data_IF_470702406099
#
_entry.id   IF_470702406099
#
_cell.length_a   1.000
_cell.length_b   1.000
_cell.length_c   1.000
_cell.angle_alpha   90.00
_cell.angle_beta   90.00
_cell.angle_gamma   90.00
#
_symmetry.space_group_name_H-M   'P 1'
#
loop_
_entity.id
_entity.type
_entity.pdbx_description
1 polymer ?
#
# COMPACT_ATOMS: atom_id res chain seq x y z
N UNK A 1 -11.93 16.28 -12.03
CA UNK A 1 -10.08 16.46 -11.91
C UNK A 1 -9.08 17.55 -12.12
N UNK A 2 -8.81 18.34 -11.17
CA UNK A 2 -8.18 19.43 -11.56
C UNK A 2 -6.42 19.82 -11.77
N UNK A 3 -5.92 18.45 -11.53
CA UNK A 3 -4.72 18.08 -12.01
C UNK A 3 -4.26 17.41 -12.76
N UNK A 4 -2.91 17.67 -13.33
CA UNK A 4 -2.20 17.05 -14.52
C UNK A 4 -0.70 16.58 -14.56
N UNK A 5 -0.18 15.79 -14.54
CA UNK A 5 1.63 15.45 -14.60
C UNK A 5 1.88 15.06 -15.93
N UNK A 6 1.42 14.29 -16.53
CA UNK A 6 1.64 13.93 -18.28
C UNK A 6 2.68 12.64 -18.11
N UNK A 7 2.64 11.69 -16.86
CA UNK A 7 3.05 10.52 -17.17
C UNK A 7 3.43 10.20 -18.54
N UNK A 8 2.57 10.18 -19.34
CA UNK A 8 2.17 8.83 -20.57
C UNK A 8 3.03 10.06 -21.18
N UNK A 9 3.43 11.06 -21.38
CA UNK A 9 4.55 12.01 -21.95
C UNK A 9 5.79 11.51 -21.49
N UNK A 10 5.79 11.95 -20.40
CA UNK A 10 7.51 11.74 -19.73
C UNK A 10 7.97 10.41 -20.24
N UNK A 11 7.46 9.31 -20.33
CA UNK A 11 7.89 7.98 -20.79
C UNK A 11 8.55 7.93 -21.82
N UNK A 12 7.86 8.92 -22.91
CA UNK A 12 8.46 8.50 -24.52
C UNK A 12 9.66 9.18 -24.40
N UNK A 13 10.73 8.23 -25.26
CA UNK A 13 12.17 7.97 -25.43
C UNK A 13 12.95 7.40 -24.36
N UNK A 14 11.98 7.50 -23.35
CA UNK A 14 13.15 7.01 -21.81
C UNK A 14 13.14 5.04 -21.96
N UNK A 15 13.79 5.12 -21.49
CA UNK A 15 14.74 3.50 -21.75
C UNK A 15 13.56 2.67 -20.65
N UNK A 16 12.71 1.48 -21.15
CA UNK A 16 11.94 1.10 -20.92
C UNK A 16 12.05 0.19 -19.28
N UNK A 17 12.74 -0.16 -19.02
CA UNK A 17 13.62 -0.60 -18.18
C UNK A 17 13.25 0.79 -16.68
N UNK A 18 12.87 1.70 -16.99
CA UNK A 18 13.23 2.70 -15.84
C UNK A 18 11.29 2.98 -16.07
N UNK A 19 10.50 2.26 -16.25
CA UNK A 19 9.18 2.53 -16.22
C UNK A 19 8.52 1.97 -15.13
N UNK A 20 9.18 0.93 -14.74
CA UNK A 20 8.48 0.45 -12.88
C UNK A 20 8.91 1.38 -12.22
N UNK A 21 9.94 2.21 -12.31
CA UNK A 21 10.39 3.12 -10.93
C UNK A 21 9.57 4.82 -11.37
N UNK A 22 9.35 5.30 -12.35
CA UNK A 22 9.09 6.29 -12.86
C UNK A 22 7.17 6.21 -12.81
N UNK A 23 6.72 5.22 -13.06
CA UNK A 23 5.25 5.07 -12.88
C UNK A 23 4.64 5.19 -11.51
N UNK A 24 5.62 4.52 -10.74
CA UNK A 24 4.92 4.59 -9.16
C UNK A 24 4.90 6.05 -8.33
N UNK A 25 5.47 6.98 -9.17
CA UNK A 25 5.20 8.69 -8.77
C UNK A 25 3.55 8.94 -8.99
N UNK A 26 3.48 8.35 -10.12
CA UNK A 26 1.63 8.52 -10.39
C UNK A 26 0.72 9.10 -9.06
N UNK A 27 0.96 7.70 -8.29
CA UNK A 27 0.56 8.07 -6.66
C UNK A 27 1.17 7.32 -5.79
N UNK A 28 1.17 8.02 -4.78
CA UNK A 28 2.12 7.84 -3.34
C UNK A 28 0.70 7.06 -2.26
N UNK A 29 -0.42 6.48 -2.85
CA UNK A 29 -1.17 5.64 -2.06
C UNK A 29 -0.72 4.34 -2.51
N UNK A 30 -1.72 4.04 -3.79
CA UNK A 30 -1.68 2.61 -4.55
C UNK A 30 -0.19 3.22 -5.40
N UNK A 31 1.08 3.16 -4.76
CA UNK A 31 2.20 3.19 -5.63
C UNK A 31 2.74 2.06 -6.25
N UNK A 32 2.60 0.72 -5.11
CA UNK A 32 3.15 -0.52 -5.89
C UNK A 32 2.37 -0.89 -7.05
N UNK A 33 1.07 -0.48 -6.96
CA UNK A 33 0.01 -1.16 -8.34
C UNK A 33 0.89 -0.24 -9.36
N UNK A 34 1.61 0.58 -9.80
CA UNK A 34 1.26 1.39 -11.04
C UNK A 34 3.42 0.58 -11.07
N UNK A 35 3.88 0.26 -10.61
CA UNK A 35 5.13 -0.37 -10.52
C UNK A 35 4.71 -1.78 -10.99
N UNK A 36 4.55 -2.78 -10.63
CA UNK A 36 3.57 -3.85 -10.71
C UNK A 36 3.14 -3.85 -12.40
N UNK A 37 2.07 -2.93 -12.74
CA UNK A 37 1.63 -2.88 -13.89
C UNK A 37 2.37 -2.22 -15.01
N UNK A 38 3.49 -1.77 -14.91
CA UNK A 38 4.77 -1.76 -15.42
C UNK A 38 5.84 -2.84 -15.87
N UNK A 39 6.03 -3.45 -14.62
CA UNK A 39 6.65 -4.17 -14.63
C UNK A 39 6.11 -5.43 -15.28
N UNK A 40 4.25 -5.81 -15.39
CA UNK A 40 3.92 -6.77 -16.47
C UNK A 40 3.69 -6.26 -17.89
N UNK A 41 3.11 -4.93 -18.05
CA UNK A 41 3.53 -4.23 -19.65
C UNK A 41 4.84 -4.79 -20.00
N UNK A 42 5.80 -4.45 -19.47
CA UNK A 42 7.63 -4.74 -20.13
C UNK A 42 7.44 -6.19 -19.92
N UNK A 43 7.22 -7.29 -19.25
CA UNK A 43 6.78 -8.73 -19.49
C UNK A 43 6.14 -9.05 -20.75
N UNK A 44 5.20 -8.70 -21.20
CA UNK A 44 4.39 -8.84 -21.95
C UNK A 44 5.15 -8.18 -23.48
N UNK A 45 5.74 -6.54 -23.28
CA UNK A 45 6.16 -6.51 -24.87
C UNK A 45 7.52 -7.12 -25.23
N UNK A 46 8.55 -7.57 -24.01
CA UNK A 46 9.78 -8.26 -24.34
C UNK A 46 9.83 -9.96 -24.29
N UNK A 47 8.55 -9.98 -24.13
CA UNK A 47 8.43 -11.76 -24.14
C UNK A 47 8.92 -12.62 -22.47
N UNK A 48 8.66 -11.74 -21.75
CA UNK A 48 10.12 -12.06 -20.36
C UNK A 48 8.99 -13.03 -19.55
N UNK A 49 9.57 -13.90 -19.06
CA UNK A 49 9.56 -14.86 -18.15
C UNK A 49 9.52 -14.40 -16.46
N UNK A 50 8.74 -14.59 -15.34
CA UNK A 50 9.42 -14.08 -14.10
C UNK A 50 9.55 -15.39 -13.43
N UNK A 51 10.60 -15.47 -12.93
CA UNK A 51 10.79 -16.87 -11.83
C UNK A 51 9.58 -16.79 -11.09
N UNK A 52 9.55 -18.04 -10.54
CA UNK A 52 8.32 -18.51 -9.37
C UNK A 52 8.38 -17.28 -8.33
N UNK A 53 9.40 -17.40 -7.86
CA UNK A 53 9.95 -17.06 -6.56
C UNK A 53 9.31 -15.50 -7.24
N UNK A 54 10.06 -14.67 -8.01
CA UNK A 54 10.04 -13.67 -8.74
C UNK A 54 8.67 -13.10 -8.51
N UNK A 55 7.54 -13.88 -9.09
CA UNK A 55 5.75 -13.63 -8.92
C UNK A 55 5.44 -13.62 -7.59
N UNK A 56 5.38 -14.96 -6.88
CA UNK A 56 5.10 -14.88 -5.44
C UNK A 56 5.62 -13.97 -4.54
N UNK A 57 6.65 -13.02 -4.93
CA UNK A 57 6.94 -11.99 -4.22
C UNK A 57 6.87 -10.70 -5.13
N UNK A 58 6.65 -10.88 -6.10
CA UNK A 58 5.29 -9.63 -6.40
C UNK A 58 3.91 -9.34 -5.80
N UNK A 59 3.45 -10.60 -5.85
CA UNK A 59 2.24 -10.72 -5.49
C UNK A 59 1.93 -10.58 -4.10
N UNK A 60 2.92 -10.72 -3.33
CA UNK A 60 3.54 -10.67 -1.76
C UNK A 60 3.42 -8.87 -1.11
N UNK A 61 4.51 -8.15 -2.83
CA UNK A 61 4.73 -6.67 -2.13
C UNK A 61 3.08 -6.32 -2.38
N UNK A 62 2.44 -6.73 -3.50
CA UNK A 62 1.31 -5.84 -4.56
C UNK A 62 0.24 -5.95 -2.92
N UNK A 63 -0.25 -7.36 -2.35
CA UNK A 63 -1.20 -7.52 -1.61
C UNK A 63 -0.79 -6.66 -0.15
N UNK A 64 0.80 -6.95 0.05
CA UNK A 64 1.13 -6.37 1.58
C UNK A 64 0.65 -4.39 1.16
N UNK A 65 0.79 -3.89 0.37
CA UNK A 65 0.51 -2.45 -0.19
C UNK A 65 -0.99 -1.82 -0.36
N UNK A 66 -1.70 -3.22 -0.97
CA UNK A 66 -2.91 -3.33 -0.96
C UNK A 66 -4.18 -3.37 0.22
N UNK A 67 -3.13 -4.06 1.16
CA UNK A 67 -4.03 -4.36 2.62
C UNK A 67 -3.70 -3.08 3.28
N UNK A 68 -2.82 -2.43 3.10
CA UNK A 68 -2.32 -1.12 4.17
C UNK A 68 -3.29 0.04 3.53
N UNK A 69 -3.64 -0.03 2.11
CA UNK A 69 -4.31 1.01 1.46
C UNK A 69 -5.55 0.93 1.99
N UNK A 70 -6.15 -0.19 2.37
CA UNK A 70 -7.15 -0.30 2.36
C UNK A 70 -7.59 0.17 4.04
N UNK A 71 -6.48 -0.50 5.01
CA UNK A 71 -6.79 -0.08 6.31
C UNK A 71 -6.79 1.54 6.48
N UNK A 72 -6.22 2.14 6.15
CA UNK A 72 -5.61 3.47 5.71
C UNK A 72 -6.86 4.06 4.96
N UNK A 73 -7.55 4.06 3.71
CA UNK A 73 -8.64 4.46 3.29
C UNK A 73 -9.88 4.24 3.93
N UNK A 74 -10.80 3.25 5.10
CA UNK A 74 -11.04 2.73 5.98
C UNK A 74 -11.12 3.92 7.17
N UNK A 75 -9.74 3.33 7.94
CA UNK A 75 -9.47 4.23 9.34
C UNK A 75 -8.90 5.84 9.02
N UNK A 76 -8.65 6.06 8.04
CA UNK A 76 -8.29 7.68 8.08
C UNK A 76 -9.08 8.65 6.96
N UNK A 77 -9.36 8.39 5.97
CA UNK A 77 -10.08 8.53 4.90
C UNK A 77 -11.90 8.90 5.26
N UNK A 78 -12.68 7.82 5.74
CA UNK A 78 -14.01 7.22 5.26
C UNK A 78 -14.51 6.87 6.79
N UNK A 79 -14.21 6.94 7.95
CA UNK A 79 -14.50 6.81 9.27
C UNK A 79 -15.13 7.71 9.91
N UNK A 80 -14.51 9.09 9.74
CA UNK A 80 -15.05 10.04 10.37
C UNK A 80 -15.92 10.96 10.04
N UNK A 81 -16.81 10.66 8.76
CA UNK A 81 -17.60 10.55 8.13
C UNK A 81 -18.84 9.81 9.12
N UNK A 82 -18.81 8.79 9.72
CA UNK A 82 -19.66 8.51 10.57
C UNK A 82 -19.65 8.15 12.24
N UNK A 83 -17.35 8.36 12.59
CA UNK A 83 -17.80 7.87 13.74
C UNK A 83 -16.99 9.01 14.40
N UNK A 84 -17.93 9.49 15.72
CA UNK A 84 -17.05 11.36 16.20
C UNK A 84 -15.95 11.19 16.78
N UNK A 85 -14.71 11.76 16.18
CA UNK A 85 -13.02 11.48 16.79
C UNK A 85 -13.29 12.03 18.29
N UNK A 86 -11.92 11.87 19.17
CA UNK A 86 -11.97 12.33 20.15
C UNK A 86 -11.80 13.52 20.65
N UNK A 87 -12.38 13.93 21.93
CA UNK A 87 -12.57 15.61 22.24
C UNK A 87 -11.43 16.23 22.55
N UNK A 88 -10.11 16.25 21.04
CA UNK A 88 -8.67 16.98 21.48
C UNK A 88 -8.36 17.17 20.02
N UNK A 89 -7.32 17.77 19.81
CA UNK A 89 -6.62 18.23 18.54
C UNK A 89 -6.14 17.29 18.05
N UNK A 90 -6.27 16.36 17.01
CA UNK A 90 -6.90 17.36 15.66
C UNK A 90 -8.32 17.42 15.35
N UNK A 91 -9.04 16.81 16.26
CA UNK A 91 -10.24 16.30 15.90
C UNK A 91 -11.37 17.33 16.56
N UNK A 92 -10.76 18.59 17.06
CA UNK A 92 -11.27 19.64 17.36
C UNK A 92 -11.12 20.70 16.30
N UNK A 93 -11.97 21.66 16.17
CA UNK A 93 -13.89 20.79 16.18
C UNK A 93 -14.12 20.17 15.17
N UNK A 94 -15.40 19.02 15.95
CA UNK A 94 -15.79 18.23 15.88
C UNK A 94 -16.35 18.83 14.38
N UNK A 95 -16.87 18.52 13.27
CA UNK A 95 -17.56 18.94 11.78
C UNK A 95 -18.80 18.26 12.50
N UNK A 96 -19.94 19.29 12.06
CA UNK A 96 -21.17 18.97 11.75
C UNK A 96 -21.25 17.68 11.16
N UNK A 97 -22.14 16.13 11.67
CA UNK A 97 -22.14 15.23 10.97
C UNK A 97 -23.03 14.39 11.28
N UNK A 98 -23.50 13.88 10.41
CA UNK A 98 -25.00 12.57 11.09
C UNK A 98 -24.44 11.48 11.97
N UNK A 99 -23.90 11.35 12.71
CA UNK A 99 -23.38 10.74 13.76
C UNK A 99 -24.74 9.51 14.30
N UNK A 100 -25.16 8.01 14.10
CA UNK A 100 -26.12 7.74 14.34
C UNK A 100 -25.06 6.52 15.17
N UNK A 101 -24.10 6.58 15.88
CA UNK A 101 -23.46 5.19 16.63
C UNK A 101 -24.01 5.86 18.03
N UNK A 102 -24.31 4.59 19.06
CA UNK A 102 -24.69 5.09 20.72
C UNK A 102 -22.96 5.46 20.77
N UNK A 103 -22.70 5.82 22.05
CA UNK A 103 -21.42 6.14 22.78
C UNK A 103 -20.44 5.54 22.88
N UNK A 104 -20.62 4.28 23.60
CA UNK A 104 -20.07 3.58 23.52
C UNK A 104 -19.85 2.50 22.08
N UNK A 105 -20.60 2.19 20.94
CA UNK A 105 -20.37 1.67 20.27
C UNK A 105 -19.01 2.64 18.97
N UNK A 106 -19.04 4.07 19.48
CA UNK A 106 -18.48 5.64 18.70
C UNK A 106 -16.60 5.01 19.28
N UNK A 107 -17.01 5.14 20.84
CA UNK A 107 -15.78 4.77 21.62
C UNK A 107 -14.74 3.67 21.06
N UNK A 108 -15.44 2.64 20.99
CA UNK A 108 -14.79 1.37 20.48
C UNK A 108 -14.66 1.59 19.32
N UNK A 109 -15.45 1.72 18.14
CA UNK A 109 -14.84 2.82 16.77
C UNK A 109 -13.22 2.99 16.69
N UNK A 110 -13.63 4.06 17.12
CA UNK A 110 -12.28 4.94 17.32
C UNK A 110 -11.31 4.21 17.91
N UNK A 111 -11.51 3.82 19.09
CA UNK A 111 -10.05 2.55 19.83
C UNK A 111 -9.68 1.31 17.91
N UNK A 112 -10.85 1.34 17.65
CA UNK A 112 -10.84 0.38 16.31
C UNK A 112 -9.75 0.69 15.36
N UNK A 113 -10.09 2.12 15.14
CA UNK A 113 -9.36 3.15 14.08
C UNK A 113 -8.25 2.92 14.13
N UNK A 114 -7.68 3.69 15.13
CA UNK A 114 -6.67 3.73 15.71
C UNK A 114 -5.43 2.69 15.69
N UNK A 115 -5.82 1.01 16.47
CA UNK A 115 -5.23 -0.16 15.81
C UNK A 115 -5.57 -0.05 14.56
N UNK A 116 -6.21 -0.02 13.61
CA UNK A 116 -5.98 -0.19 12.23
C UNK A 116 -5.01 0.10 11.54
N UNK A 117 -5.06 1.72 12.06
CA UNK A 117 -4.06 2.54 11.15
C UNK A 117 -2.39 1.59 12.09
N UNK A 118 -2.38 1.52 13.18
CA UNK A 118 -0.98 0.53 13.23
C UNK A 118 -0.65 -0.45 12.30
N UNK A 119 -1.67 -1.41 12.13
CA UNK A 119 -2.00 -2.38 11.84
C UNK A 119 -1.24 -1.99 9.90
N UNK A 120 -2.50 -1.16 9.35
CA UNK A 120 -1.66 -0.70 8.02
C UNK A 120 -0.31 -0.19 8.37
N UNK A 121 0.56 0.47 9.21
CA UNK A 121 1.72 0.46 9.61
C UNK A 121 2.55 -0.86 8.95
N UNK A 122 2.25 -2.06 9.99
CA UNK A 122 2.72 -3.27 9.91
C UNK A 122 2.79 -3.51 8.55
N UNK A 123 1.56 -3.81 7.88
CA UNK A 123 1.06 -4.47 6.07
C UNK A 123 2.54 -3.68 5.42
N UNK A 124 2.12 -2.29 5.77
CA UNK A 124 3.39 -1.11 4.99
C UNK A 124 5.10 -1.81 5.22
N UNK A 125 5.11 -2.39 6.52
CA UNK A 125 6.80 -2.82 6.65
C UNK A 125 7.06 -4.04 5.38
N UNK A 126 5.97 -5.01 5.78
CA UNK A 126 5.88 -6.30 4.74
C UNK A 126 6.44 -5.98 3.31
N UNK A 127 5.62 -4.98 2.79
CA UNK A 127 6.15 -4.00 1.45
C UNK A 127 6.99 -3.75 1.52
N UNK A 128 7.65 -2.95 2.37
CA UNK A 128 9.53 -2.64 2.72
C UNK A 128 10.59 -3.54 2.80
N UNK A 129 10.03 -4.68 3.19
CA UNK A 129 11.02 -6.14 3.71
C UNK A 129 11.49 -6.63 1.80
N UNK A 130 10.28 -6.92 1.33
CA UNK A 130 10.33 -6.86 0.17
C UNK A 130 10.89 -5.90 -1.35
N UNK A 131 10.17 -4.75 -1.14
CA UNK A 131 10.31 -3.55 -2.00
C UNK A 131 11.35 -2.71 -1.22
N UNK A 132 12.26 -2.98 -0.50
CA UNK A 132 13.85 -2.53 0.05
C UNK A 132 12.70 -1.36 0.77
N UNK A 133 12.02 -0.21 0.30
CA UNK A 133 11.15 0.89 1.10
C UNK A 133 9.80 0.68 0.79
N UNK A 134 9.20 1.60 1.22
CA UNK A 134 7.45 2.08 1.43
C UNK A 134 7.48 3.41 1.31
N UNK A 135 6.35 4.49 1.20
CA UNK A 135 6.32 4.07 -0.22
C UNK A 135 7.10 3.89 -1.35
N UNK A 136 6.72 3.73 -2.90
CA UNK A 136 7.52 3.47 -4.10
C UNK A 136 9.03 2.59 -3.73
N UNK A 137 8.54 1.11 -3.78
CA UNK A 137 9.56 0.00 -4.00
C UNK A 137 10.06 0.24 -4.78
N UNK A 138 11.54 -0.39 -4.71
CA UNK A 138 12.48 -0.36 -5.70
C UNK A 138 12.89 -1.84 -6.55
N UNK A 139 12.28 -2.98 -6.21
CA UNK A 139 12.94 -4.09 -6.10
C UNK A 139 12.30 -4.55 -7.27
N UNK A 140 10.79 -4.61 -7.87
CA UNK A 140 9.79 -5.15 -8.59
C UNK A 140 10.76 -4.74 -9.90
N UNK A 141 10.57 -5.70 -10.62
CA UNK A 141 11.85 -6.18 -12.64
C UNK A 141 10.53 -6.86 -12.94
N UNK A 142 10.16 -6.78 -14.43
CA UNK A 142 9.51 -7.85 -15.48
C UNK A 142 9.89 -9.03 -15.22
N UNK A 143 10.61 -9.47 -14.49
CA UNK A 143 11.25 -10.75 -14.20
C UNK A 143 10.73 -10.81 -12.51
N UNK A 144 10.76 -10.08 -11.78
CA UNK A 144 10.07 -10.26 -10.34
C UNK A 144 10.91 -9.74 -9.44
N UNK A 145 11.08 -9.78 -8.38
CA UNK A 145 11.49 -9.19 -7.49
C UNK A 145 13.31 -9.41 -6.89
N UNK A 146 13.85 -8.15 -6.97
CA UNK A 146 15.58 -8.48 -6.70
C UNK A 146 15.83 -8.56 -5.26
N UNK A 147 15.10 -8.87 -4.28
CA UNK A 147 15.46 -9.00 -3.03
C UNK A 147 15.24 -10.46 -2.75
N UNK A 148 16.50 -11.09 -2.32
CA UNK A 148 16.93 -12.36 -2.08
C UNK A 148 16.01 -12.91 -1.03
N UNK A 149 15.20 -13.91 -1.30
CA UNK A 149 14.74 -14.96 -0.15
C UNK A 149 15.37 -15.19 0.80
N UNK A 150 15.45 -15.04 1.95
CA UNK A 150 16.21 -15.29 3.15
C UNK A 150 14.98 -15.81 4.37
N UNK A 151 15.45 -17.09 5.09
CA UNK A 151 14.80 -17.09 6.25
C UNK A 151 14.12 -16.06 6.93
N UNK A 152 14.79 -15.21 7.10
CA UNK A 152 14.38 -14.03 7.95
C UNK A 152 13.23 -13.39 7.76
N UNK A 153 13.55 -13.15 6.48
CA UNK A 153 12.64 -12.25 5.74
C UNK A 153 11.24 -12.85 5.50
N UNK A 154 11.48 -14.23 5.45
CA UNK A 154 10.30 -14.89 5.36
C UNK A 154 8.99 -14.91 6.86
N UNK A 155 10.38 -15.35 7.82
CA UNK A 155 9.86 -15.21 8.93
C UNK A 155 9.04 -14.07 10.00
N UNK A 156 9.85 -13.34 9.38
CA UNK A 156 9.64 -11.42 9.86
C UNK A 156 8.29 -11.20 9.08
N UNK A 157 8.09 -11.30 7.76
CA UNK A 157 6.76 -11.01 6.93
C UNK A 157 5.77 -11.82 7.72
N UNK A 158 5.65 -13.35 8.03
CA UNK A 158 5.19 -14.21 7.95
C UNK A 158 4.61 -14.15 9.54
N UNK A 159 5.55 -13.34 10.44
CA UNK A 159 4.80 -12.62 11.89
C UNK A 159 3.92 -11.62 11.81
N UNK A 160 4.24 -10.85 11.30
CA UNK A 160 3.04 -9.52 10.74
C UNK A 160 1.86 -10.12 9.96
N UNK A 161 1.83 -10.58 8.96
CA UNK A 161 0.61 -10.96 8.48
C UNK A 161 -0.33 -12.11 9.08
N UNK A 162 0.59 -12.48 10.33
CA UNK A 162 -0.16 -13.29 11.32
C UNK A 162 -0.72 -12.13 12.41
N UNK A 163 -0.29 -11.27 12.59
CA UNK A 163 -0.85 -10.38 13.37
C UNK A 163 -1.80 -9.64 12.69
N UNK A 164 -1.56 -9.15 11.61
CA UNK A 164 -3.05 -8.30 11.18
C UNK A 164 -4.37 -9.63 10.73
N UNK A 165 -3.78 -10.75 10.08
CA UNK A 165 -5.06 -12.03 9.96
C UNK A 165 -6.04 -12.15 11.95
N UNK A 166 -5.44 -12.29 12.57
CA UNK A 166 -5.81 -12.08 13.97
C UNK A 166 -6.69 -11.07 14.65
N UNK A 167 -6.46 -10.08 13.99
CA UNK A 167 -7.25 -8.66 14.03
C UNK A 167 -8.92 -8.58 13.48
#
# INVERSE_FOLDING_TARGET
GHLFRGFEKMLRDRDPRDASLITQRICGICSTAHGVAAAYALRDAFKLLPTENGELLTNIIFASDMLQNHLRHICFMTAFDYVRGPDQPPFTPVQPGDYRFSRAQNDKLVKDMFQGVDLAVRAHEVTAIWGAKAPHVQTILPTGVTTPVTAERVSASLAIVRQIADY
#
